data_IF_405162353739
#
_entry.id   IF_405162353739
#
_cell.length_a   1.000
_cell.length_b   1.000
_cell.length_c   1.000
_cell.angle_alpha   90.00
_cell.angle_beta   90.00
_cell.angle_gamma   90.00
#
_symmetry.space_group_name_H-M   'P 1'
#
loop_
_entity.id
_entity.type
_entity.pdbx_description
1 polymer ?
#
# COMPACT_ATOMS: atom_id res chain seq x y z
N UNK A 1 7.65 -1.27 -0.04
CA UNK A 1 6.41 -0.60 -1.08
C UNK A 1 7.41 -0.96 -2.46
N UNK A 2 8.06 -0.94 -3.10
CA UNK A 2 9.01 -1.72 -4.77
C UNK A 2 8.79 -2.99 -4.73
N UNK A 3 9.10 -4.04 -3.26
CA UNK A 3 9.09 -5.19 -3.02
C UNK A 3 7.79 -5.38 -3.52
N UNK A 4 6.71 -5.07 -2.80
CA UNK A 4 5.45 -5.34 -2.79
C UNK A 4 4.67 -5.45 -4.24
N UNK A 5 4.99 -3.91 -4.89
CA UNK A 5 4.65 -4.03 -6.15
C UNK A 5 5.10 -5.01 -7.20
N UNK A 6 7.27 -5.46 -7.05
CA UNK A 6 7.46 -6.12 -8.29
C UNK A 6 6.50 -7.58 -7.68
N UNK A 7 6.13 -7.93 -6.49
CA UNK A 7 5.46 -9.46 -6.24
C UNK A 7 4.18 -9.57 -6.69
N UNK A 8 3.72 -8.13 -6.80
CA UNK A 8 2.06 -8.52 -6.83
C UNK A 8 2.20 -8.39 -8.30
N UNK A 9 2.81 -7.68 -9.32
CA UNK A 9 3.19 -8.14 -10.82
C UNK A 9 3.40 -9.63 -11.06
N UNK A 10 4.71 -10.24 -10.50
CA UNK A 10 4.81 -11.74 -10.41
C UNK A 10 3.72 -12.60 -9.98
N UNK A 11 3.11 -12.37 -8.98
CA UNK A 11 1.70 -13.02 -8.63
C UNK A 11 0.72 -13.15 -10.02
N UNK A 12 0.60 -11.96 -10.05
CA UNK A 12 -0.41 -11.69 -10.96
C UNK A 12 -0.01 -12.85 -12.81
N UNK A 13 1.27 -12.24 -13.12
CA UNK A 13 1.69 -13.13 -14.12
C UNK A 13 2.48 -14.33 -14.84
N UNK A 14 2.73 -14.78 -12.87
CA UNK A 14 3.53 -16.11 -13.17
C UNK A 14 2.81 -17.01 -12.37
N UNK A 15 1.85 -16.85 -11.60
CA UNK A 15 1.02 -17.86 -11.01
C UNK A 15 -0.55 -18.06 -11.47
N UNK A 16 -1.24 -19.22 -11.32
CA UNK A 16 -2.46 -19.54 -12.30
C UNK A 16 -3.09 -19.14 -10.94
N UNK A 17 -3.20 -18.81 -9.45
CA UNK A 17 -3.17 -18.79 -8.02
C UNK A 17 -4.28 -17.37 -8.18
N UNK A 18 -5.70 -17.28 -7.26
CA UNK A 18 -6.01 -16.31 -6.76
C UNK A 18 -5.33 -15.83 -5.74
N UNK A 19 -5.14 -14.59 -5.60
CA UNK A 19 -4.46 -13.91 -3.86
C UNK A 19 -5.11 -12.71 -3.76
N UNK A 20 -4.66 -12.59 -1.95
CA UNK A 20 -5.49 -11.85 -1.50
C UNK A 20 -4.45 -11.33 -0.58
N UNK A 21 -3.30 -10.34 -1.05
CA UNK A 21 -2.47 -9.02 0.06
C UNK A 21 -2.80 -8.21 0.81
N UNK A 22 -2.66 -8.69 2.08
CA UNK A 22 -3.00 -7.48 3.07
C UNK A 22 -2.65 -7.49 3.65
N UNK A 23 -1.69 -5.53 4.33
CA UNK A 23 -0.96 -5.34 5.55
C UNK A 23 -0.04 -3.74 4.51
N UNK A 24 0.14 -3.28 5.94
CA UNK A 24 1.41 -2.51 5.60
C UNK A 24 2.51 -2.62 4.87
N UNK A 25 3.30 -1.51 4.99
CA UNK A 25 4.70 -1.99 3.76
C UNK A 25 5.76 -0.96 4.48
N UNK A 26 7.12 -1.55 4.67
CA UNK A 26 8.09 -0.53 4.46
C UNK A 26 8.16 0.55 3.04
N UNK A 27 8.20 1.41 3.22
CA UNK A 27 8.48 2.81 2.28
C UNK A 27 9.98 1.99 2.03
N UNK A 28 11.02 2.20 2.48
CA UNK A 28 12.58 2.43 2.41
C UNK A 28 13.01 1.76 3.94
N UNK A 29 14.53 1.21 3.75
CA UNK A 29 14.86 0.58 2.57
C UNK A 29 13.99 -0.70 2.19
N UNK A 30 14.06 -1.64 1.01
CA UNK A 30 13.55 -3.16 1.05
C UNK A 30 14.58 -3.49 1.05
N UNK A 31 13.98 -4.77 1.86
CA UNK A 31 14.63 -5.87 2.38
C UNK A 31 15.11 -6.99 1.68
N UNK A 32 14.67 -7.03 0.50
CA UNK A 32 14.56 -8.10 -0.69
C UNK A 32 15.35 -7.58 -1.59
N UNK A 33 14.90 -6.23 -1.80
CA UNK A 33 15.35 -6.14 -3.24
C UNK A 33 17.28 -5.05 -2.41
N UNK A 34 18.53 -5.85 -2.62
CA UNK A 34 19.45 -5.25 -2.34
C UNK A 34 19.96 -3.83 -3.28
N UNK A 35 20.10 -2.66 -3.23
CA UNK A 35 20.86 -1.50 -3.76
C UNK A 35 22.09 -1.98 -3.29
N UNK A 36 23.16 -1.76 -4.89
CA UNK A 36 24.03 -2.48 -5.09
C UNK A 36 24.76 -0.83 -4.75
N UNK A 37 25.86 -1.05 -4.10
CA UNK A 37 26.58 0.42 -4.09
C UNK A 37 27.69 0.79 -4.80
N UNK A 38 27.61 2.12 -5.54
CA UNK A 38 28.47 2.48 -6.88
C UNK A 38 29.60 2.02 -6.14
N UNK A 39 30.75 1.16 -7.37
CA UNK A 39 31.96 0.70 -6.87
C UNK A 39 31.85 -0.94 -6.86
N UNK A 40 31.03 -1.80 -6.53
CA UNK A 40 31.22 -3.48 -6.61
C UNK A 40 31.43 -3.53 -7.88
N UNK A 41 32.57 -3.42 -8.96
CA UNK A 41 33.03 -4.06 -9.93
C UNK A 41 32.95 -5.62 -10.02
N UNK A 42 31.95 -5.89 -9.88
CA UNK A 42 32.26 -7.70 -10.61
C UNK A 42 32.04 -7.84 -11.89
N UNK A 43 32.92 -8.09 -12.97
CA UNK A 43 32.49 -7.94 -14.31
C UNK A 43 31.93 -8.94 -15.28
N UNK A 44 30.88 -9.70 -13.99
CA UNK A 44 30.13 -10.97 -14.99
C UNK A 44 29.13 -10.77 -14.52
N UNK A 45 28.36 -9.72 -13.52
CA UNK A 45 26.97 -9.99 -13.46
C UNK A 45 25.95 -9.25 -13.88
N UNK A 46 25.14 -9.74 -15.06
CA UNK A 46 24.71 -8.47 -15.48
C UNK A 46 23.05 -8.00 -14.98
N UNK A 47 23.52 -8.30 -13.95
CA UNK A 47 21.75 -7.42 -12.83
C UNK A 47 22.26 -6.27 -12.57
N UNK A 48 21.24 -5.38 -13.27
CA UNK A 48 21.65 -3.83 -12.89
C UNK A 48 21.08 -3.81 -11.28
N UNK A 49 21.91 -3.70 -10.19
CA UNK A 49 21.12 -3.42 -8.75
C UNK A 49 19.88 -2.50 -8.79
N UNK A 50 19.19 -2.23 -7.84
CA UNK A 50 19.06 -1.11 -7.67
C UNK A 50 19.54 0.27 -7.40
N UNK A 51 19.63 0.78 -8.43
CA UNK A 51 20.17 2.43 -8.75
C UNK A 51 19.68 3.32 -8.33
N UNK A 52 19.97 4.33 -7.18
CA UNK A 52 19.30 5.73 -6.87
C UNK A 52 19.24 6.53 -7.91
N UNK A 53 18.19 7.30 -8.09
CA UNK A 53 18.14 8.09 -9.28
C UNK A 53 19.23 9.70 -8.43
N UNK A 54 19.52 9.87 -9.58
CA UNK A 54 20.69 11.04 -9.69
C UNK A 54 20.30 12.16 -9.03
N UNK A 55 19.22 12.72 -8.70
CA UNK A 55 18.97 13.68 -8.00
C UNK A 55 18.29 13.05 -6.57
N UNK A 56 18.37 12.62 -6.66
CA UNK A 56 19.13 11.96 -4.72
C UNK A 56 20.34 11.95 -4.16
N UNK A 57 21.49 11.74 -5.32
CA UNK A 57 22.65 11.09 -5.18
C UNK A 57 23.35 12.89 -5.36
N UNK A 58 22.85 13.31 -5.99
CA UNK A 58 23.11 15.09 -6.58
C UNK A 58 22.73 16.23 -6.37
N UNK A 59 22.02 16.16 -4.96
CA UNK A 59 21.09 17.65 -4.26
C UNK A 59 22.13 18.54 -4.29
N UNK A 60 21.83 19.76 -5.43
CA UNK A 60 23.24 21.21 -5.38
C UNK A 60 22.80 21.59 -4.14
N UNK A 61 24.37 22.07 -3.42
CA UNK A 61 24.15 22.67 -2.51
C UNK A 61 24.18 23.98 -2.60
N UNK A 62 22.98 24.82 -1.84
CA UNK A 62 23.30 26.51 -1.79
C UNK A 62 24.23 26.66 -1.22
N UNK A 63 24.89 27.76 -2.20
CA UNK A 63 26.27 27.82 -1.80
C UNK A 63 26.15 29.27 -0.35
N UNK A 64 25.89 28.51 0.68
CA UNK A 64 26.28 29.83 2.11
C UNK A 64 27.53 29.19 2.89
N UNK A 65 28.49 30.00 2.59
CA UNK A 65 29.76 30.48 3.23
C UNK A 65 30.56 28.86 3.84
N UNK A 66 31.65 28.70 3.57
CA UNK A 66 32.70 28.75 4.52
C UNK A 66 33.18 27.51 5.08
N UNK A 67 34.25 26.45 4.75
CA UNK A 67 35.04 25.55 5.32
C UNK A 67 34.65 24.36 5.77
N UNK A 68 35.19 23.37 5.40
CA UNK A 68 35.52 21.81 5.13
C UNK A 68 34.12 20.88 4.87
N UNK A 69 34.24 20.91 3.19
CA UNK A 69 33.40 20.07 2.48
C UNK A 69 33.85 18.87 2.77
N UNK A 70 33.46 17.99 3.69
CA UNK A 70 33.46 16.36 3.57
C UNK A 70 31.74 16.41 2.84
N UNK A 71 31.91 15.61 1.30
CA UNK A 71 30.62 15.10 0.61
C UNK A 71 29.73 14.60 1.64
N UNK A 72 28.73 15.39 2.62
CA UNK A 72 28.02 14.38 2.95
C UNK A 72 26.40 14.65 1.81
N UNK A 73 26.30 13.17 1.33
CA UNK A 73 25.51 13.12 0.50
C UNK A 73 23.60 13.22 1.45
N UNK A 74 23.40 13.97 0.70
CA UNK A 74 21.65 14.23 1.22
C UNK A 74 21.33 12.59 1.51
N UNK A 75 20.77 12.44 2.86
CA UNK A 75 19.85 11.49 2.95
C UNK A 75 18.53 11.05 2.46
N UNK A 76 18.20 9.90 1.86
CA UNK A 76 16.76 9.83 1.32
C UNK A 76 15.82 9.92 2.41
N UNK A 77 14.99 10.28 1.85
CA UNK A 77 13.38 10.09 2.60
C UNK A 77 13.07 9.58 2.95
N UNK A 78 12.80 8.39 4.08
CA UNK A 78 12.56 7.38 3.46
C UNK A 78 10.95 7.26 4.44
N UNK A 79 10.78 8.24 5.53
CA UNK A 79 9.14 8.36 5.71
C UNK A 79 8.34 8.08 4.65
N UNK A 80 8.22 8.71 2.95
CA UNK A 80 7.06 8.79 2.41
C UNK A 80 7.76 7.96 0.91
N UNK A 81 7.05 7.48 0.12
CA UNK A 81 7.24 7.47 -1.18
C UNK A 81 6.23 8.04 -2.70
N UNK A 82 6.37 8.37 -3.74
CA UNK A 82 5.51 8.78 -4.15
C UNK A 82 5.17 7.36 -5.29
N UNK A 83 3.96 6.69 -5.68
CA UNK A 83 3.53 5.95 -6.45
C UNK A 83 2.59 6.36 -7.31
N UNK A 84 3.33 6.47 -8.93
CA UNK A 84 2.49 7.30 -9.69
C UNK A 84 2.26 5.75 -10.75
N UNK A 85 0.99 5.80 -11.32
CA UNK A 85 0.62 4.90 -12.08
C UNK A 85 1.64 4.56 -13.98
N UNK A 86 1.28 4.20 -14.60
CA UNK A 86 2.57 3.39 -15.22
C UNK A 86 2.54 4.99 -16.40
N UNK A 87 1.90 5.13 -16.96
CA UNK A 87 1.45 5.90 -17.60
C UNK A 87 1.50 7.72 -17.12
N UNK A 88 1.76 7.86 -16.20
CA UNK A 88 1.98 9.13 -14.90
C UNK A 88 3.23 9.97 -15.70
N UNK A 89 3.31 11.21 -15.37
CA UNK A 89 4.43 12.30 -15.86
C UNK A 89 4.59 13.26 -15.05
N UNK A 90 6.21 12.90 -14.29
CA UNK A 90 6.29 13.50 -13.30
C UNK A 90 5.78 15.27 -12.97
N UNK A 91 6.27 15.50 -14.10
CA UNK A 91 6.09 17.42 -14.17
C UNK A 91 4.59 17.64 -14.22
N UNK A 92 3.56 16.88 -15.04
CA UNK A 92 2.16 16.99 -14.23
C UNK A 92 1.42 16.58 -13.40
N UNK A 93 2.10 15.85 -12.49
CA UNK A 93 1.52 15.31 -11.52
C UNK A 93 2.12 15.96 -10.30
N UNK A 94 3.31 16.09 -9.85
CA UNK A 94 4.23 16.51 -9.10
C UNK A 94 4.77 17.94 -8.80
N UNK A 95 4.96 18.42 -7.39
CA UNK A 95 6.05 19.60 -7.44
C UNK A 95 7.20 18.99 -7.55
N UNK A 96 7.59 19.50 -8.74
CA UNK A 96 9.25 18.77 -8.86
C UNK A 96 9.82 19.17 -7.90
N UNK A 97 10.14 20.08 -7.62
CA UNK A 97 10.85 21.58 -6.58
C UNK A 97 11.32 20.51 -5.32
N UNK A 98 9.40 20.88 -4.70
CA UNK A 98 9.58 19.76 -3.61
C UNK A 98 9.70 18.68 -3.07
N UNK A 99 9.88 17.75 -4.55
CA UNK A 99 10.05 16.20 -4.70
C UNK A 99 11.95 16.33 -4.41
N UNK A 100 12.16 17.07 -5.29
CA UNK A 100 13.84 16.92 -5.35
C UNK A 100 14.16 17.36 -3.80
N UNK A 101 14.23 18.95 -3.37
CA UNK A 101 14.96 19.03 -2.24
C UNK A 101 14.52 18.21 -1.12
N UNK A 102 13.15 17.13 -1.22
CA UNK A 102 13.23 16.80 0.23
C UNK A 102 13.62 15.33 -0.37
N UNK A 103 14.18 15.07 -1.40
CA UNK A 103 14.71 13.45 -1.70
C UNK A 103 13.84 12.35 -1.96
N UNK A 104 13.01 12.76 -1.83
CA UNK A 104 11.45 11.59 -1.79
C UNK A 104 11.63 10.79 -3.09
N UNK A 105 11.85 9.14 -2.98
CA UNK A 105 11.84 8.26 -3.93
C UNK A 105 10.55 8.79 -4.87
N UNK A 106 10.33 8.72 -5.99
CA UNK A 106 9.35 8.28 -7.22
C UNK A 106 9.54 7.15 -7.77
N UNK A 107 8.15 6.85 -7.70
CA UNK A 107 8.20 4.62 -8.63
C UNK A 107 7.06 5.06 -9.81
N UNK A 108 7.05 4.26 -10.97
CA UNK A 108 6.02 3.94 -11.50
C UNK A 108 5.79 2.62 -11.39
N UNK A 109 4.58 2.17 -11.04
CA UNK A 109 3.98 0.69 -10.80
C UNK A 109 3.47 0.58 -11.81
N UNK A 110 3.45 -0.79 -12.27
CA UNK A 110 2.90 -1.60 -13.29
C UNK A 110 1.43 -1.79 -13.73
N UNK A 111 0.58 -1.37 -12.87
CA UNK A 111 -0.53 -0.95 -13.09
C UNK A 111 -0.83 0.12 -13.29
N UNK A 112 -2.45 0.53 -13.96
CA UNK A 112 -2.46 2.08 -14.13
C UNK A 112 -3.48 2.55 -12.76
N UNK A 113 -3.82 3.62 -13.22
CA UNK A 113 -4.33 4.70 -12.11
C UNK A 113 -3.67 5.88 -11.65
N UNK A 114 -4.39 6.55 -10.39
CA UNK A 114 -3.52 7.67 -10.55
C UNK A 114 -2.20 7.58 -9.79
N UNK A 115 -1.62 8.77 -9.08
CA UNK A 115 -0.75 9.09 -8.20
C UNK A 115 -0.68 9.16 -6.51
N UNK A 116 -0.29 8.26 -5.82
CA UNK A 116 -0.38 8.22 -4.32
C UNK A 116 0.81 8.76 -3.47
N UNK A 117 0.81 9.16 -2.20
CA UNK A 117 1.91 9.43 -1.47
C UNK A 117 1.99 8.19 -0.53
N UNK A 118 2.66 7.41 -0.19
CA UNK A 118 2.67 6.45 0.43
C UNK A 118 3.45 6.42 1.60
N UNK A 119 3.07 6.18 2.58
CA UNK A 119 4.31 6.49 3.97
C UNK A 119 3.52 5.62 5.48
N UNK A 120 4.51 5.47 5.72
CA UNK A 120 4.16 4.60 6.79
C UNK A 120 3.14 3.72 7.55
N UNK A 121 2.39 5.02 7.68
CA UNK A 121 0.63 4.32 8.24
C UNK A 121 -0.19 4.63 6.82
N UNK A 122 0.18 4.18 5.73
CA UNK A 122 -0.77 3.78 4.40
C UNK A 122 -1.17 2.10 4.16
N UNK A 123 -2.65 2.09 4.48
CA UNK A 123 -2.77 0.52 4.19
C UNK A 123 -2.99 0.23 3.08
N UNK A 124 -2.58 -1.27 2.91
CA UNK A 124 -3.02 -1.30 0.93
C UNK A 124 -3.81 -2.73 0.99
N UNK A 125 -4.37 -3.00 0.09
CA UNK A 125 -4.94 -4.41 -0.22
C UNK A 125 -4.95 -4.44 -1.72
N UNK A 126 -4.71 -6.07 -2.20
CA UNK A 126 -4.30 -6.34 -3.51
C UNK A 126 -5.61 -7.47 -3.40
N UNK A 127 -6.50 -7.71 -4.45
CA UNK A 127 -7.05 -8.67 -5.16
C UNK A 127 -6.27 -9.52 -6.41
N UNK A 128 -6.31 -10.57 -6.30
CA UNK A 128 -5.57 -10.93 -7.57
C UNK A 128 -6.80 -12.26 -8.18
N UNK A 129 -7.07 -12.04 -9.35
CA UNK A 129 -8.52 -13.01 -9.61
C UNK A 129 -7.97 -13.81 -10.96
N UNK A 130 -8.25 -14.85 -11.29
CA UNK A 130 -8.68 -15.52 -12.53
C UNK A 130 -9.33 -15.57 -13.15
N UNK A 131 -9.60 -15.07 -14.78
CA UNK A 131 -11.32 -15.10 -14.96
C UNK A 131 -11.73 -16.16 -14.83
N UNK A 132 -11.42 -17.73 -15.10
CA UNK A 132 -12.22 -18.58 -15.14
C UNK A 132 -12.95 -18.67 -13.87
N UNK A 133 -12.23 -18.06 -12.53
CA UNK A 133 -12.67 -18.43 -11.56
C UNK A 133 -13.55 -17.85 -11.14
N UNK A 134 -13.39 -16.12 -11.71
CA UNK A 134 -14.55 -15.68 -11.80
C UNK A 134 -15.55 -14.72 -12.83
N UNK A 135 -16.03 -15.49 -13.15
CA UNK A 135 -16.93 -15.52 -14.75
C UNK A 135 -17.89 -14.37 -14.71
N UNK A 136 -18.40 -14.22 -13.88
CA UNK A 136 -19.08 -12.82 -13.38
C UNK A 136 -18.37 -11.33 -13.51
N UNK A 137 -16.89 -11.60 -13.30
CA UNK A 137 -16.11 -10.32 -13.42
C UNK A 137 -15.20 -9.79 -14.56
N UNK A 138 -16.07 -9.17 -15.46
CA UNK A 138 -15.57 -8.17 -16.50
C UNK A 138 -13.99 -7.83 -16.08
N UNK A 139 -13.05 -8.38 -17.35
CA UNK A 139 -11.57 -7.82 -16.79
C UNK A 139 -11.63 -6.83 -17.47
N UNK A 140 -12.41 -5.69 -16.98
CA UNK A 140 -12.07 -3.54 -16.91
C UNK A 140 -12.48 -3.14 -15.50
N UNK A 141 -11.46 -2.31 -15.43
CA UNK A 141 -11.35 -1.57 -14.21
C UNK A 141 -12.93 -1.57 -13.31
N UNK A 142 -13.92 -1.17 -13.96
CA UNK A 142 -15.19 -0.45 -13.38
C UNK A 142 -15.88 -1.46 -12.66
N UNK A 143 -15.84 -3.11 -13.21
CA UNK A 143 -16.65 -4.14 -13.26
C UNK A 143 -15.57 -4.53 -12.01
N UNK A 144 -14.17 -4.92 -12.36
CA UNK A 144 -13.53 -5.17 -11.09
C UNK A 144 -13.84 -4.40 -9.51
N UNK A 145 -13.69 -2.69 -9.94
CA UNK A 145 -14.11 -2.49 -8.78
C UNK A 145 -15.61 -2.59 -8.11
N UNK A 146 -16.96 -2.69 -8.92
CA UNK A 146 -17.82 -3.01 -8.00
C UNK A 146 -17.61 -4.12 -7.79
N UNK A 147 -17.23 -5.43 -8.08
CA UNK A 147 -17.41 -6.24 -7.55
C UNK A 147 -16.46 -6.44 -6.13
N UNK A 148 -15.29 -5.78 -6.10
CA UNK A 148 -14.52 -5.71 -4.98
C UNK A 148 -15.43 -5.38 -3.91
N UNK A 149 -16.13 -3.79 -4.23
CA UNK A 149 -16.65 -3.27 -3.08
C UNK A 149 -17.88 -3.87 -2.29
N UNK A 150 -18.61 -4.67 -3.70
CA UNK A 150 -19.77 -5.52 -3.40
C UNK A 150 -19.34 -6.60 -2.27
N UNK A 151 -18.34 -7.42 -3.00
CA UNK A 151 -18.28 -8.90 -2.21
C UNK A 151 -17.14 -8.75 -1.52
N UNK A 152 -16.53 -7.84 -1.25
CA UNK A 152 -15.25 -7.03 -0.35
C UNK A 152 -15.20 -6.31 0.78
N UNK A 153 -15.24 -5.23 0.21
CA UNK A 153 -14.74 -4.22 0.98
C UNK A 153 -16.23 -3.56 2.02
N UNK A 154 -17.27 -3.83 1.37
CA UNK A 154 -18.73 -3.87 1.90
C UNK A 154 -19.05 -4.00 2.85
N UNK A 155 -19.01 -5.32 3.23
CA UNK A 155 -19.11 -6.56 4.14
C UNK A 155 -17.75 -6.31 5.07
N UNK A 156 -17.08 -6.23 4.91
CA UNK A 156 -15.29 -5.63 5.77
C UNK A 156 -15.80 -4.36 6.14
N UNK A 157 -15.99 -3.57 6.06
CA UNK A 157 -16.72 -2.05 6.39
C UNK A 157 -17.68 -2.41 6.87
N UNK A 158 -18.67 -2.95 6.89
CA UNK A 158 -19.98 -3.11 7.93
C UNK A 158 -19.69 -3.78 8.73
N UNK A 159 -18.94 -4.51 8.94
CA UNK A 159 -18.22 -5.61 10.35
C UNK A 159 -17.54 -4.36 11.07
N UNK A 160 -16.77 -3.69 10.72
CA UNK A 160 -15.64 -3.10 11.16
C UNK A 160 -16.50 -1.63 12.04
N UNK A 161 -17.43 -1.15 10.97
CA UNK A 161 -18.44 -0.25 11.66
C UNK A 161 -18.97 -0.79 12.93
N UNK A 162 -19.82 -1.85 12.96
CA UNK A 162 -20.46 -2.90 14.20
C UNK A 162 -19.30 -2.92 14.94
N UNK A 163 -17.88 -3.10 14.81
CA UNK A 163 -17.37 -3.39 15.70
C UNK A 163 -16.73 -2.39 16.65
N UNK A 164 -16.62 -1.36 15.83
CA UNK A 164 -16.19 0.46 16.66
C UNK A 164 -17.39 0.78 17.49
N UNK A 165 -18.56 0.35 16.92
CA UNK A 165 -19.72 0.85 17.91
C UNK A 165 -19.78 0.22 19.06
N UNK A 166 -19.74 -1.11 18.79
CA UNK A 166 -19.76 -2.61 20.03
C UNK A 166 -18.68 -1.58 21.20
N UNK A 167 -17.56 -1.80 20.81
CA UNK A 167 -15.99 -1.27 21.60
C UNK A 167 -16.73 0.45 22.14
N UNK A 168 -17.34 0.83 21.43
CA UNK A 168 -17.69 2.31 22.42
C UNK A 168 -18.81 2.10 23.23
N UNK A 169 -19.87 0.98 23.48
CA UNK A 169 -20.39 0.57 24.20
C UNK A 169 -19.91 -0.39 25.62
N UNK A 170 -19.03 -1.11 25.06
CA UNK A 170 -18.19 -2.42 25.99
C UNK A 170 -17.35 -2.28 26.34
N UNK A 171 -17.19 -1.47 27.63
CA UNK A 171 -15.76 -1.42 28.24
C UNK A 171 -16.15 -2.51 29.53
N UNK A 172 -17.01 -3.76 29.19
CA UNK A 172 -17.24 -4.73 30.36
C UNK A 172 -16.66 -5.94 29.21
N UNK A 173 -15.92 -6.57 29.58
CA UNK A 173 -15.79 -8.55 29.45
C UNK A 173 -15.34 -8.89 28.11
N UNK A 174 -14.28 -9.32 28.08
CA UNK A 174 -13.62 -10.17 27.19
C UNK A 174 -13.92 -11.72 27.30
N UNK A 175 -14.17 -12.71 26.67
CA UNK A 175 -13.77 -13.98 26.33
C UNK A 175 -13.65 -14.67 24.96
N UNK A 176 -12.74 -15.58 24.51
CA UNK A 176 -11.99 -16.25 23.54
C UNK A 176 -13.08 -17.16 23.64
N UNK A 177 -13.03 -18.13 21.87
CA UNK A 177 -12.27 -18.27 20.77
C UNK A 177 -12.49 -19.74 20.56
N UNK A 178 -12.47 -19.67 18.92
CA UNK A 178 -12.14 -21.67 18.72
C UNK A 178 -12.16 -21.43 16.91
N UNK A 179 -11.17 -22.51 16.26
CA UNK A 179 -11.02 -22.72 14.94
C UNK A 179 -12.10 -23.77 14.27
N UNK A 180 -12.03 -23.45 13.01
CA UNK A 180 -12.99 -24.60 12.09
C UNK A 180 -11.60 -24.99 11.21
N UNK A 181 -12.19 -26.21 10.17
CA UNK A 181 -11.59 -27.27 9.48
C UNK A 181 -11.91 -27.03 8.34
N UNK A 182 -10.95 -27.80 7.31
CA UNK A 182 -10.18 -27.37 6.23
C UNK A 182 -10.61 -27.68 4.80
N UNK A 183 -10.56 -27.01 3.82
CA UNK A 183 -10.18 -27.17 2.19
C UNK A 183 -11.36 -25.69 1.09
N UNK A 184 -9.79 -25.19 0.93
CA UNK A 184 -8.89 -24.31 0.14
C UNK A 184 -8.95 -23.14 -0.88
N UNK A 185 -8.94 -21.32 -0.72
CA UNK A 185 -8.34 -21.14 -1.93
C UNK A 185 -7.31 -20.09 -0.81
N UNK A 186 -6.28 -19.81 -1.59
CA UNK A 186 -4.93 -18.98 -0.58
C UNK A 186 -5.26 -17.57 -0.13
N UNK A 187 -4.26 -16.90 0.81
CA UNK A 187 -4.10 -15.89 1.69
C UNK A 187 -3.17 -15.32 1.92
N UNK A 188 -2.43 -14.63 1.34
CA UNK A 188 -0.85 -14.23 2.11
C UNK A 188 -1.26 -13.08 2.87
N UNK A 189 -1.18 -13.02 5.11
CA UNK A 189 -1.10 -11.95 5.38
C UNK A 189 0.38 -11.25 5.70
N UNK A 190 0.63 -10.32 5.18
CA UNK A 190 1.98 -9.41 5.67
C UNK A 190 1.67 -9.06 6.74
N UNK A 191 1.76 -9.42 8.18
CA UNK A 191 1.89 -8.81 9.33
C UNK A 191 3.43 -9.27 9.95
N UNK A 192 4.03 -7.99 9.95
CA UNK A 192 5.04 -7.75 10.74
C UNK A 192 5.54 -6.54 10.55
N UNK A 193 5.80 -5.37 11.80
CA UNK A 193 6.83 -4.64 11.85
C UNK A 193 8.27 -6.05 11.85
N UNK A 194 9.24 -6.42 11.37
CA UNK A 194 9.84 -7.50 11.72
C UNK A 194 11.13 -6.36 12.36
N UNK A 195 11.53 -6.86 14.01
CA UNK A 195 13.06 -7.10 14.38
C UNK A 195 12.92 -7.85 15.23
N UNK A 196 13.99 -9.24 14.97
CA UNK A 196 14.86 -10.06 15.43
C UNK A 196 14.28 -11.67 15.35
N UNK A 197 15.15 -12.72 15.23
CA UNK A 197 14.91 -13.93 15.74
C UNK A 197 15.12 -14.89 17.01
N UNK A 198 14.26 -15.48 17.47
CA UNK A 198 13.83 -16.76 18.39
C UNK A 198 12.11 -17.26 18.75
N UNK A 199 12.60 -18.56 18.46
CA UNK A 199 11.62 -19.80 18.76
C UNK A 199 10.41 -19.15 19.78
N UNK A 200 9.36 -19.45 19.77
CA UNK A 200 8.15 -20.59 20.38
C UNK A 200 7.45 -19.64 21.53
N UNK A 201 6.40 -19.82 21.23
CA UNK A 201 4.89 -20.06 22.13
C UNK A 201 4.43 -18.71 22.59
N UNK A 202 3.56 -18.12 22.70
CA UNK A 202 2.56 -17.12 23.11
C UNK A 202 2.66 -16.22 24.62
N UNK A 203 3.01 -14.79 24.37
CA UNK A 203 2.85 -13.89 25.16
C UNK A 203 2.25 -12.79 25.07
N UNK A 204 1.19 -12.40 25.65
CA UNK A 204 0.74 -11.27 25.65
C UNK A 204 1.38 -10.34 26.16
N UNK A 205 1.76 -9.22 24.96
CA UNK A 205 2.19 -7.65 25.15
C UNK A 205 2.56 -6.53 25.79
N UNK A 206 1.93 -5.84 26.15
CA UNK A 206 1.90 -4.60 27.36
C UNK A 206 3.25 -3.44 27.03
N UNK A 207 2.73 -2.99 26.02
CA UNK A 207 4.19 -1.72 26.02
C UNK A 207 3.72 -0.31 26.85
N UNK A 208 4.71 0.61 27.23
CA UNK A 208 4.18 2.14 28.10
C UNK A 208 4.30 2.80 27.45
N UNK A 209 2.79 3.58 28.18
CA UNK A 209 2.12 4.48 27.33
C UNK A 209 3.63 6.00 28.12
N UNK A 210 3.99 6.92 26.92
CA UNK A 210 4.43 7.88 26.78
C UNK A 210 3.11 9.32 25.78
N UNK A 211 2.36 9.79 26.88
CA UNK A 211 1.54 11.32 26.59
C UNK A 211 2.06 12.42 25.86
N UNK A 212 1.99 13.07 25.19
CA UNK A 212 0.55 13.69 25.40
C UNK A 212 0.07 13.70 23.49
N UNK A 213 -1.33 13.45 24.02
CA UNK A 213 -2.14 14.08 22.46
C UNK A 213 -3.47 14.68 23.19
N UNK A 214 -4.02 15.42 23.18
CA UNK A 214 -5.31 16.24 23.44
C UNK A 214 -6.79 15.33 23.60
N UNK A 215 -7.32 15.06 24.87
CA UNK A 215 -8.55 14.83 24.87
C UNK A 215 -9.42 15.00 24.56
N UNK A 216 -9.83 14.42 23.63
CA UNK A 216 -10.85 14.28 22.35
C UNK A 216 -11.99 13.63 23.67
N UNK A 217 -12.98 14.37 23.35
CA UNK A 217 -14.25 14.11 24.17
C UNK A 217 -14.98 12.94 23.75
N UNK A 218 -14.75 11.79 24.59
CA UNK A 218 -15.45 10.16 24.58
C UNK A 218 -16.86 10.30 24.72
N UNK A 219 -18.25 11.81 23.94
CA UNK A 219 -19.00 12.09 24.53
C UNK A 219 -20.19 11.64 22.98
N UNK A 220 -19.56 11.81 21.70
CA UNK A 220 -20.05 11.49 20.62
C UNK A 220 -19.88 10.06 19.98
N UNK A 221 -20.70 8.97 20.13
CA UNK A 221 -21.19 8.71 19.08
C UNK A 221 -21.26 8.73 17.77
N UNK A 222 -20.35 9.36 17.19
CA UNK A 222 -20.42 9.09 15.60
C UNK A 222 -21.00 8.38 14.64
N UNK A 223 -21.74 9.00 14.17
CA UNK A 223 -22.60 8.02 13.46
C UNK A 223 -21.08 8.01 11.87
N UNK A 224 -20.83 6.56 11.87
CA UNK A 224 -20.06 6.21 10.86
C UNK A 224 -20.45 5.98 9.77
N UNK A 225 -19.58 7.17 8.69
CA UNK A 225 -20.26 7.81 7.53
C UNK A 225 -20.32 6.35 6.51
N UNK A 226 -20.94 5.42 6.31
CA UNK A 226 -21.72 4.61 4.89
C UNK A 226 -20.34 4.34 3.95
N UNK A 227 -19.31 3.24 3.85
CA UNK A 227 -18.82 3.19 2.69
C UNK A 227 -19.03 2.76 1.60
N UNK A 228 -19.11 3.24 -0.06
CA UNK A 228 -19.44 3.20 -0.94
C UNK A 228 -18.60 3.64 -2.36
N UNK A 229 -18.57 2.54 -3.22
CA UNK A 229 -18.20 2.99 -4.49
C UNK A 229 -18.79 4.09 -5.31
N UNK A 230 -17.86 5.60 -5.57
CA UNK A 230 -18.03 6.47 -6.65
C UNK A 230 -17.39 6.90 -7.74
N UNK A 231 -18.03 6.36 -9.00
CA UNK A 231 -17.18 6.57 -9.82
C UNK A 231 -15.67 5.59 -9.98
N UNK A 232 -14.80 6.04 -9.53
CA UNK A 232 -13.45 5.60 -9.58
C UNK A 232 -13.05 5.34 -8.29
N UNK A 233 -13.90 5.62 -7.34
CA UNK A 233 -12.89 5.66 -5.91
C UNK A 233 -14.05 5.01 -4.92
N UNK A 234 -13.37 4.43 -3.74
CA UNK A 234 -13.85 4.47 -2.69
C UNK A 234 -14.02 5.66 -1.72
N UNK A 235 -15.11 6.01 -1.49
CA UNK A 235 -15.48 7.33 -0.34
C UNK A 235 -16.15 6.57 0.54
N UNK A 236 -16.34 7.45 1.78
CA UNK A 236 -17.09 7.32 2.91
C UNK A 236 -17.99 8.69 3.33
N UNK A 237 -19.54 8.11 2.90
CA UNK A 237 -20.66 8.85 3.31
C UNK A 237 -20.84 9.89 2.04
N UNK A 238 -20.31 8.94 1.00
CA UNK A 238 -20.87 9.49 -0.54
C UNK A 238 -19.46 10.88 -0.99
N UNK A 239 -18.57 11.82 -0.22
CA UNK A 239 -18.15 12.59 -0.33
C UNK A 239 -16.99 12.39 -0.13
N UNK A 240 -15.95 11.84 0.51
CA UNK A 240 -14.75 11.89 1.18
C UNK A 240 -13.86 10.22 0.57
N UNK A 241 -13.31 10.74 0.19
CA UNK A 241 -12.08 9.68 -0.21
C UNK A 241 -11.38 9.04 0.59
N UNK A 242 -11.13 7.84 0.73
CA UNK A 242 -10.27 7.10 1.23
C UNK A 242 -9.58 6.15 0.89
N UNK A 243 -10.08 5.93 -0.43
CA UNK A 243 -8.85 5.02 -1.02
C UNK A 243 -8.52 5.16 -2.31
N UNK A 244 -7.53 5.04 -3.02
CA UNK A 244 -6.24 5.27 -4.35
C UNK A 244 -6.75 3.53 -4.99
N UNK A 245 -7.95 3.40 -5.99
CA UNK A 245 -7.83 2.21 -6.97
C UNK A 245 -6.80 2.04 -7.93
N UNK A 246 -6.28 1.14 -8.75
CA UNK A 246 -5.74 0.59 -9.72
C UNK A 246 -5.97 -0.74 -9.65
N UNK A 247 -5.77 -1.00 -11.65
CA UNK A 247 -5.66 -2.43 -11.52
C UNK A 247 -4.89 -2.83 -12.99
N UNK A 248 -4.71 -3.80 -12.79
CA UNK A 248 -3.30 -4.34 -14.07
C UNK A 248 -4.07 -5.61 -14.06
N UNK A 249 -4.78 -5.77 -15.85
CA UNK A 249 -5.37 -7.08 -16.33
C UNK A 249 -4.14 -7.32 -17.09
N UNK A 250 -4.05 -8.80 -17.51
CA UNK A 250 -3.54 -9.59 -18.22
C UNK A 250 -4.67 -10.40 -19.25
N UNK A 251 -3.89 -11.83 -20.02
CA UNK A 251 -4.67 -12.61 -20.39
C UNK A 251 -4.98 -13.83 -19.13
N UNK A 252 -6.26 -13.86 -18.62
CA UNK A 252 -6.72 -14.89 -17.88
C UNK A 252 -6.68 -14.11 -16.70
N UNK A 253 -6.41 -13.16 -16.21
CA UNK A 253 -6.82 -12.73 -15.03
C UNK A 253 -6.15 -10.96 -14.90
N UNK A 254 -6.69 -10.64 -13.54
CA UNK A 254 -6.82 -9.15 -13.25
C UNK A 254 -5.94 -8.90 -12.09
N UNK A 255 -6.12 -7.56 -11.73
CA UNK A 255 -5.08 -7.75 -10.46
C UNK A 255 -6.09 -6.02 -10.32
N UNK A 256 -6.34 -6.35 -9.02
CA UNK A 256 -7.43 -4.59 -8.16
C UNK A 256 -6.42 -4.39 -6.78
N UNK A 257 -5.53 -3.19 -6.74
CA UNK A 257 -5.15 -3.13 -5.34
C UNK A 257 -5.90 -1.67 -4.76
N UNK A 258 -5.58 -1.42 -3.94
CA UNK A 258 -6.28 -0.43 -3.04
C UNK A 258 -5.29 -0.14 -2.13
N UNK A 259 -5.00 1.37 -1.92
CA UNK A 259 -4.39 2.19 -0.93
C UNK A 259 -5.27 2.98 0.18
N UNK A 260 -5.84 2.54 0.85
CA UNK A 260 -6.35 3.12 2.23
C UNK A 260 -6.07 3.80 2.71
N UNK A 261 -6.96 5.36 2.98
CA UNK A 261 -5.73 6.60 3.46
C UNK A 261 -6.34 6.06 5.03
N UNK A 262 -5.25 5.34 6.03
CA UNK A 262 -5.79 4.94 7.11
C UNK A 262 -5.11 6.13 8.16
N UNK A 263 -4.00 6.98 8.19
CA UNK A 263 -3.24 7.91 9.58
C UNK A 263 -2.37 8.60 8.74
N UNK A 264 -2.57 8.54 7.27
CA UNK A 264 -1.64 9.44 6.00
C UNK A 264 -1.27 10.77 6.98
N UNK A 265 -0.05 10.98 6.30
CA UNK A 265 0.70 12.59 6.65
C UNK A 265 -0.22 13.63 5.21
N UNK A 266 -0.93 14.54 5.98
CA UNK A 266 -1.88 15.61 4.86
C UNK A 266 -0.60 15.96 3.91
N UNK A 267 0.51 16.75 5.12
CA UNK A 267 1.57 17.83 4.55
C UNK A 267 2.26 16.53 3.51
N UNK A 268 2.42 15.63 3.34
CA UNK A 268 3.22 14.83 2.09
C UNK A 268 2.07 14.97 0.49
N UNK A 269 0.95 14.99 0.90
CA UNK A 269 0.09 15.25 -0.19
C UNK A 269 0.09 16.53 -0.99
N UNK A 270 -0.33 17.30 -0.03
CA UNK A 270 0.31 19.25 -0.34
C UNK A 270 1.13 19.46 -1.03
N UNK A 271 2.34 18.93 -0.35
CA UNK A 271 3.45 19.29 -0.45
C UNK A 271 3.72 18.65 -2.02
N UNK A 272 3.68 17.39 -2.18
CA UNK A 272 4.40 16.92 -3.18
C UNK A 272 3.33 16.61 -4.99
N UNK A 273 2.17 16.96 -4.25
CA UNK A 273 1.19 16.31 -5.54
C UNK A 273 0.51 17.56 -6.06
N UNK A 274 0.74 18.33 -7.62
CA UNK A 274 -0.35 18.83 -8.15
C UNK A 274 -2.09 18.54 -7.69
N UNK A 275 -2.46 19.48 -7.99
CA UNK A 275 -3.93 18.83 -8.65
C UNK A 275 -4.32 18.50 -9.52
N UNK A 276 -4.60 17.08 -10.32
CA UNK A 276 -5.06 16.70 -11.22
C UNK A 276 -5.91 17.14 -12.12
N UNK A 277 -5.30 17.96 -13.73
CA UNK A 277 -6.32 18.16 -14.78
C UNK A 277 -7.47 17.17 -14.72
N UNK A 278 -7.69 15.93 -15.10
CA UNK A 278 -8.65 14.85 -14.40
C UNK A 278 -8.96 14.32 -13.07
N UNK A 279 -10.23 14.58 -12.58
CA UNK A 279 -11.01 14.84 -11.19
C UNK A 279 -12.65 14.35 -12.04
N UNK A 280 -12.48 13.43 -10.39
CA UNK A 280 -14.39 13.03 -10.18
C UNK A 280 -15.15 14.45 -10.15
N UNK A 281 -16.29 14.13 -10.72
CA UNK A 281 -17.23 15.19 -10.85
C UNK A 281 -17.62 16.05 -9.30
N UNK A 282 -17.54 14.76 -8.43
CA UNK A 282 -18.09 14.88 -7.12
C UNK A 282 -16.88 15.61 -5.99
N UNK A 283 -15.31 15.60 -6.94
CA UNK A 283 -14.08 16.18 -5.96
C UNK A 283 -14.68 17.41 -6.32
N UNK A 284 -15.20 18.65 -7.25
CA UNK A 284 -15.61 19.74 -7.51
C UNK A 284 -14.13 20.33 -7.47
N UNK A 285 -13.88 21.67 -7.08
CA UNK A 285 -12.58 22.51 -6.46
C UNK A 285 -12.02 22.18 -5.11
N UNK A 286 -12.55 20.72 -4.62
CA UNK A 286 -11.89 20.68 -3.31
C UNK A 286 -10.35 20.58 -3.56
N UNK A 287 -9.75 20.99 -2.48
CA UNK A 287 -7.98 20.47 -2.23
C UNK A 287 -7.87 19.00 -1.75
N UNK A 288 -6.47 18.65 -1.48
CA UNK A 288 -6.59 17.26 -1.39
C UNK A 288 -7.08 17.11 0.13
N UNK A 289 -6.53 18.27 1.41
CA UNK A 289 -7.40 18.04 2.37
C UNK A 289 -8.77 17.88 2.28
N UNK A 290 -9.58 18.90 1.39
CA UNK A 290 -11.23 18.79 1.77
C UNK A 290 -11.99 17.61 0.90
N UNK A 291 -11.02 17.09 0.30
CA UNK A 291 -11.59 16.16 -0.52
C UNK A 291 -11.09 14.57 0.17
N UNK A 292 -9.94 14.25 0.82
CA UNK A 292 -9.75 12.93 1.25
C UNK A 292 -10.02 12.96 2.69
N UNK A 293 -9.74 11.62 3.46
CA UNK A 293 -10.32 11.23 4.61
C UNK A 293 -9.45 10.31 5.50
N UNK A 294 -8.50 10.40 6.23
CA UNK A 294 -7.92 9.19 7.04
C UNK A 294 -8.98 8.56 7.47
N UNK A 295 -9.30 6.79 7.36
CA UNK A 295 -9.75 6.16 8.48
C UNK A 295 -10.31 5.78 9.79
N UNK A 296 -8.52 6.27 10.01
CA UNK A 296 -8.11 6.26 11.53
C UNK A 296 -9.47 7.23 12.75
N UNK A 297 -9.91 7.93 11.77
CA UNK A 297 -10.79 9.23 12.59
C UNK A 297 -12.15 9.44 12.60
N UNK A 298 -12.40 7.54 12.10
CA UNK A 298 -13.50 6.79 12.67
C UNK A 298 -13.33 5.46 13.10
N UNK A 299 -12.34 5.00 13.02
CA UNK A 299 -11.81 3.34 12.81
C UNK A 299 -10.55 2.87 14.07
N UNK A 300 -10.00 4.13 14.07
CA UNK A 300 -8.86 4.23 15.29
C UNK A 300 -7.41 4.03 14.68
N UNK A 301 -6.45 4.26 15.35
CA UNK A 301 -5.35 3.90 14.74
C UNK A 301 -4.58 2.47 14.13
N UNK A 302 -5.30 1.54 14.74
CA UNK A 302 -4.82 0.45 14.43
C UNK A 302 -5.92 -0.42 13.18
N UNK A 303 -5.45 -0.64 12.14
CA UNK A 303 -5.73 -1.45 11.00
C UNK A 303 -6.03 -2.84 11.35
N UNK A 304 -6.07 -3.65 12.36
CA UNK A 304 -6.38 -5.19 12.82
C UNK A 304 -7.36 -5.75 12.33
N UNK A 305 -8.27 -4.65 13.07
CA UNK A 305 -9.80 -5.05 13.01
C UNK A 305 -10.43 -4.60 11.08
N UNK A 306 -9.78 -4.51 10.50
CA UNK A 306 -10.17 -4.07 9.10
C UNK A 306 -9.28 -5.27 8.26
N UNK A 307 -8.22 -5.54 9.13
CA UNK A 307 -7.59 -7.22 8.47
C UNK A 307 -8.64 -8.39 8.46
N UNK A 308 -8.86 -7.98 9.70
CA UNK A 308 -9.91 -9.27 10.01
C UNK A 308 -11.15 -9.25 9.36
N UNK A 309 -12.07 -8.17 9.29
CA UNK A 309 -12.83 -7.62 8.90
C UNK A 309 -13.14 -8.10 7.42
N UNK A 310 -11.92 -7.93 6.61
CA UNK A 310 -11.63 -8.56 5.08
C UNK A 310 -11.41 -9.86 4.92
N UNK A 311 -10.76 -10.74 5.74
CA UNK A 311 -10.65 -11.61 5.83
C UNK A 311 -12.10 -12.59 5.77
N UNK A 312 -12.52 -11.95 6.80
CA UNK A 312 -14.08 -12.60 7.25
C UNK A 312 -15.03 -12.75 5.87
N UNK A 313 -14.88 -11.38 5.35
CA UNK A 313 -15.66 -10.93 4.31
C UNK A 313 -15.03 -11.61 2.91
N UNK A 314 -13.90 -12.30 2.67
CA UNK A 314 -13.45 -13.19 1.87
C UNK A 314 -13.53 -14.50 2.13
N UNK A 315 -13.75 -15.14 3.44
CA UNK A 315 -14.21 -16.31 3.61
C UNK A 315 -15.59 -16.31 3.41
N UNK A 316 -16.16 -15.69 3.71
CA UNK A 316 -18.03 -15.53 3.35
C UNK A 316 -17.96 -15.58 2.08
N UNK A 317 -17.14 -14.76 1.14
CA UNK A 317 -17.62 -14.24 -0.25
C UNK A 317 -16.71 -16.05 -1.16
N UNK A 318 -15.72 -15.84 -0.66
CA UNK A 318 -14.79 -17.36 -1.39
C UNK A 318 -14.83 -18.66 -0.73
N UNK A 319 -15.14 -18.93 0.69
CA UNK A 319 -15.12 -20.30 1.03
C UNK A 319 -13.72 -19.97 1.55
N UNK A 320 -12.98 -21.54 2.43
CA UNK A 320 -11.87 -21.44 3.02
C UNK A 320 -10.64 -20.51 2.86
N UNK A 321 -9.59 -19.83 3.14
CA UNK A 321 -8.84 -19.05 2.88
C UNK A 321 -7.21 -20.40 3.39
N UNK A 322 -6.71 -20.25 2.75
CA UNK A 322 -5.68 -21.05 3.07
C UNK A 322 -4.34 -20.07 3.45
N UNK A 323 -3.74 -19.29 4.55
CA UNK A 323 -2.30 -18.48 4.42
C UNK A 323 -1.61 -19.24 4.08
N UNK A 324 -0.60 -18.17 3.50
CA UNK A 324 0.78 -18.62 3.74
C UNK A 324 1.76 -17.32 3.97
N UNK A 325 3.49 -17.61 3.84
CA UNK A 325 3.94 -16.14 4.56
C UNK A 325 4.78 -16.16 3.17
N UNK A 326 5.20 -15.00 3.13
CA UNK A 326 6.14 -14.16 1.90
C UNK A 326 7.57 -14.78 2.32
N UNK A 327 7.96 -15.24 3.10
CA UNK A 327 9.15 -16.30 2.53
C UNK A 327 9.07 -17.20 1.78
N UNK A 328 7.65 -18.03 1.98
CA UNK A 328 7.67 -19.56 1.27
C UNK A 328 7.23 -18.69 -0.81
N UNK A 329 6.13 -17.29 -0.47
CA UNK A 329 6.10 -16.87 -1.57
C UNK A 329 7.28 -16.44 -2.60
N UNK A 330 8.29 -15.92 -1.88
CA UNK A 330 9.27 -15.36 -1.91
C UNK A 330 10.33 -16.50 -2.93
N UNK A 331 10.62 -17.96 -1.83
CA UNK A 331 11.39 -18.89 -2.47
C UNK A 331 10.90 -19.40 -4.02
N UNK A 332 9.01 -19.95 -3.75
CA UNK A 332 8.23 -20.92 -4.49
C UNK A 332 8.12 -20.19 -5.83
N UNK A 333 7.93 -18.26 -5.90
CA UNK A 333 7.45 -17.80 -7.53
C UNK A 333 8.73 -16.88 -7.85
N UNK A 334 9.50 -16.55 -6.60
CA UNK A 334 10.44 -15.31 -7.05
C UNK A 334 11.44 -16.60 -7.19
N UNK A 335 12.50 -16.70 -6.17
CA UNK A 335 13.71 -17.47 -6.21
C UNK A 335 13.48 -18.62 -7.16
N UNK A 336 13.01 -19.64 -6.95
CA UNK A 336 12.72 -20.36 -7.90
C UNK A 336 12.42 -20.53 -9.33
N UNK A 337 11.12 -19.31 -9.98
CA UNK A 337 10.84 -19.40 -11.40
C UNK A 337 11.10 -18.41 -12.17
N UNK A 338 11.92 -17.38 -11.28
CA UNK A 338 12.22 -15.96 -11.26
C UNK A 338 13.27 -15.71 -11.47
N UNK A 339 14.58 -16.45 -10.79
CA UNK A 339 15.76 -16.12 -10.80
C UNK A 339 16.53 -15.17 -9.60
N UNK A 340 15.15 -14.44 -8.43
CA UNK A 340 15.42 -14.04 -7.34
C UNK A 340 14.65 -12.45 -7.60
N UNK A 341 14.69 -11.78 -6.30
CA UNK A 341 13.73 -10.63 -6.62
C UNK A 341 14.85 -9.47 -7.33
N UNK A 342 15.77 -9.37 -7.19
CA UNK A 342 16.54 -8.19 -8.19
C UNK A 342 16.66 -8.82 -9.82
N UNK A 343 16.82 -9.93 -10.07
CA UNK A 343 16.08 -10.32 -11.36
C UNK A 343 15.21 -10.43 -11.68
N UNK A 344 13.93 -10.27 -10.96
CA UNK A 344 12.67 -10.01 -11.44
C UNK A 344 12.71 -8.59 -11.57
N UNK A 345 12.59 -8.17 -10.48
CA UNK A 345 12.37 -6.62 -10.67
C UNK A 345 13.63 -5.60 -11.52
N UNK A 346 14.46 -6.01 -12.29
CA UNK A 346 15.20 -5.71 -13.35
C UNK A 346 13.88 -5.76 -14.66
N UNK A 347 12.98 -7.14 -14.72
CA UNK A 347 12.16 -6.99 -16.04
C UNK A 347 10.85 -6.57 -15.40
N UNK A 348 10.43 -6.40 -14.24
CA UNK A 348 8.95 -5.75 -13.50
C UNK A 348 9.17 -4.53 -14.68
N UNK A 349 7.54 -4.00 -14.76
CA UNK A 349 6.95 -2.52 -15.18
C UNK A 349 7.24 -2.15 -13.64
N UNK A 350 7.05 -1.86 -12.67
CA UNK A 350 7.18 -1.28 -11.76
C UNK A 350 8.82 -1.02 -11.90
N UNK A 351 9.31 0.65 -12.15
CA UNK A 351 10.56 1.01 -11.71
C UNK A 351 10.41 2.49 -11.05
N UNK A 352 11.57 2.75 -10.45
CA UNK A 352 12.14 4.12 -9.89
C UNK A 352 12.16 5.27 -11.19
N UNK A 353 11.72 6.32 -11.31
CA UNK A 353 11.99 7.17 -11.97
C UNK A 353 13.28 7.75 -11.49
N UNK A 354 14.05 8.03 -13.05
CA UNK A 354 15.56 8.24 -12.67
C UNK A 354 15.67 10.02 -13.19
N UNK A 355 14.95 10.18 -14.00
CA UNK A 355 14.75 11.82 -14.13
C UNK A 355 13.31 12.11 -13.85
N UNK A 356 13.21 13.12 -13.46
CA UNK A 356 12.23 13.93 -12.99
C UNK A 356 11.84 15.68 -13.88
N UNK A 357 12.51 15.67 -14.40
CA UNK A 357 12.48 16.57 -15.54
C UNK A 357 12.76 15.86 -17.25
N UNK A 358 11.94 16.15 -17.86
CA UNK A 358 11.72 15.64 -19.30
C UNK A 358 12.96 16.43 -20.18
#
# INVERSE_FOLDING_TARGET
MLERLSLEEALLRHTQDNWIVIGAHDVWPPKYLRPQLPGSSSDNDPTEGLLLPEYIVSGKQDDDDNDNKKNKSRKLNTDCMIVMGIGGKPDRLLNIDNVVQDNVLVVKRFSGGGTVVMDHNSFWTTLIGRTNDFPSVEPYPRSIMEWSADAVFGSAFDKLTRMTSTTATTQTNKKHGMDPPPGSVKTLIMDTKSCSPTENVGKVLSFPNRNKSPKMDASIVQDIPKFSLRENDYVLGGQFKMGGNAQSIVKGGWLHHTSFLWDYDETNMESYLKLPDKRPEYRDSRSHRDFLVPLSRYYGKSYTPFVRSIREACEASFGDLHDTHLPTVLNNVIDKDLGGMEAWFAKSRTRIVRNLQL
#
